data_IF_928142124807
#
_entry.id   IF_928142124807
#
_cell.length_a   1.000
_cell.length_b   1.000
_cell.length_c   1.000
_cell.angle_alpha   90.00
_cell.angle_beta   90.00
_cell.angle_gamma   90.00
#
_symmetry.space_group_name_H-M   'P 1'
#
loop_
_entity.id
_entity.type
_entity.pdbx_description
1 polymer ?
#
# COMPACT_ATOMS: atom_id res chain seq x y z
N UNK A 1 -14.23 -4.72 -0.47
CA UNK A 1 -13.76 -5.47 -0.76
C UNK A 1 -12.96 -6.60 -1.89
N UNK A 2 -14.40 -5.91 -3.35
CA UNK A 2 -13.51 -6.51 -4.49
C UNK A 2 -12.20 -5.45 -4.88
N UNK A 3 -12.08 -3.81 -5.13
CA UNK A 3 -10.76 -3.44 -5.00
C UNK A 3 -9.72 -3.91 -4.19
N UNK A 4 -9.93 -4.29 -2.60
CA UNK A 4 -8.50 -4.21 -2.09
C UNK A 4 -8.49 -5.93 -2.10
N UNK A 5 -9.27 -6.69 -2.39
CA UNK A 5 -8.46 -7.86 -3.11
C UNK A 5 -7.98 -7.97 -4.22
N UNK A 6 -8.02 -7.33 -5.15
CA UNK A 6 -7.80 -7.01 -6.55
C UNK A 6 -6.04 -6.51 -6.31
N UNK A 7 -6.11 -5.45 -5.58
CA UNK A 7 -4.53 -5.42 -5.54
C UNK A 7 -3.55 -5.93 -4.14
N UNK A 8 -4.65 -6.70 -3.12
CA UNK A 8 -3.85 -8.05 -2.62
C UNK A 8 -3.08 -8.72 -3.73
N UNK A 9 -3.81 -9.77 -4.25
CA UNK A 9 -3.72 -10.59 -5.13
C UNK A 9 -2.86 -9.81 -6.21
N UNK A 10 -2.72 -9.05 -6.63
CA UNK A 10 -1.33 -8.64 -7.52
C UNK A 10 -0.54 -8.29 -7.01
N UNK A 11 -0.54 -7.72 -5.60
CA UNK A 11 0.82 -7.68 -4.48
C UNK A 11 1.39 -8.98 -4.56
N UNK A 12 0.45 -10.34 -3.94
CA UNK A 12 0.93 -11.59 -3.78
C UNK A 12 1.48 -12.28 -4.94
N UNK A 13 0.60 -12.01 -5.99
CA UNK A 13 1.41 -12.91 -7.18
C UNK A 13 2.48 -12.56 -7.85
N UNK A 14 2.60 -11.04 -7.73
CA UNK A 14 3.83 -11.03 -7.89
C UNK A 14 5.52 -10.78 -7.05
N UNK A 15 4.56 -11.05 -6.19
CA UNK A 15 6.16 -11.35 -5.23
C UNK A 15 6.10 -12.99 -4.78
N UNK A 16 5.27 -13.83 -5.95
CA UNK A 16 5.14 -15.37 -5.23
C UNK A 16 4.98 -15.84 -4.09
N UNK A 17 3.96 -15.03 -3.71
CA UNK A 17 3.24 -15.63 -2.66
C UNK A 17 2.35 -16.69 -2.35
N UNK A 18 2.49 -17.90 -1.75
CA UNK A 18 1.08 -18.84 -1.67
C UNK A 18 -0.39 -18.01 -1.21
N UNK A 19 -1.44 -18.49 -1.80
CA UNK A 19 -2.79 -17.36 -2.21
C UNK A 19 -3.34 -18.21 -0.88
N UNK A 20 -3.59 -17.37 0.16
CA UNK A 20 -4.03 -17.65 1.72
C UNK A 20 -5.71 -17.58 1.00
N UNK A 21 -6.23 -19.04 2.39
CA UNK A 21 -7.76 -18.82 2.66
C UNK A 21 -8.34 -17.52 2.00
N UNK A 22 -9.51 -17.94 2.24
CA UNK A 22 -10.68 -17.16 2.22
C UNK A 22 -10.44 -16.02 3.01
N UNK A 23 -10.56 -16.54 3.94
CA UNK A 23 -10.82 -15.57 5.29
C UNK A 23 -9.46 -15.32 5.77
N UNK A 24 -8.07 -15.93 5.29
CA UNK A 24 -6.59 -15.05 5.57
C UNK A 24 -6.59 -13.92 4.22
N UNK A 25 -7.03 -14.00 3.14
CA UNK A 25 -6.76 -13.02 2.05
C UNK A 25 -8.08 -12.21 1.94
N UNK A 26 -9.06 -11.40 3.13
CA UNK A 26 -8.93 -10.60 3.40
C UNK A 26 -8.42 -9.77 4.18
N UNK A 27 -7.68 -10.17 5.41
CA UNK A 27 -6.76 -9.97 6.42
C UNK A 27 -5.94 -9.59 5.47
N UNK A 28 -4.88 -10.22 4.96
CA UNK A 28 -4.31 -10.34 3.53
C UNK A 28 -4.13 -8.47 2.56
N UNK A 29 -5.49 -8.45 2.46
CA UNK A 29 -5.90 -7.13 2.01
C UNK A 29 -6.15 -6.30 2.52
N UNK A 30 -6.56 -5.76 3.92
CA UNK A 30 -6.26 -5.34 4.38
C UNK A 30 -4.95 -4.69 4.88
N UNK A 31 -4.00 -5.66 5.21
CA UNK A 31 -2.54 -5.30 5.60
C UNK A 31 -2.01 -4.74 4.76
N UNK A 32 -1.82 -5.04 3.10
CA UNK A 32 -1.38 -4.64 2.29
C UNK A 32 -1.98 -3.30 1.78
N UNK A 33 -3.17 -3.01 1.80
CA UNK A 33 -3.49 -1.86 1.39
C UNK A 33 -3.23 -0.53 2.51
N UNK A 34 -3.29 -1.12 4.13
CA UNK A 34 -2.72 -0.29 5.25
C UNK A 34 -1.35 0.06 4.65
N UNK A 35 -0.20 -1.11 4.63
CA UNK A 35 1.00 -0.58 4.12
C UNK A 35 1.85 0.19 3.33
N UNK A 36 0.74 -0.21 2.06
CA UNK A 36 1.02 0.74 0.79
C UNK A 36 0.33 2.43 0.83
N UNK A 37 -0.41 2.02 1.40
CA UNK A 37 -1.11 3.70 1.85
C UNK A 37 -0.19 4.32 2.83
N UNK A 38 0.23 3.91 3.90
CA UNK A 38 1.56 4.32 4.85
C UNK A 38 2.52 4.64 4.25
N UNK A 39 2.90 3.66 3.12
CA UNK A 39 4.33 4.31 2.32
C UNK A 39 4.08 5.80 1.23
N UNK A 40 2.76 5.51 0.81
CA UNK A 40 2.81 6.92 0.03
C UNK A 40 2.29 7.98 -0.01
N UNK A 41 1.75 7.57 2.12
CA UNK A 41 1.71 9.32 2.57
C UNK A 41 3.26 9.38 3.10
N UNK A 42 3.92 8.94 3.52
CA UNK A 42 5.31 9.12 4.10
C UNK A 42 5.92 9.82 2.83
N UNK A 43 5.81 9.24 1.97
CA UNK A 43 6.74 9.41 0.93
C UNK A 43 5.90 11.22 -0.04
N UNK A 44 4.74 11.15 0.40
CA UNK A 44 3.62 12.18 0.08
C UNK A 44 4.39 13.32 1.39
N UNK A 45 4.74 13.00 2.10
CA UNK A 45 4.81 14.09 2.72
C UNK A 45 6.29 14.49 3.07
N UNK A 46 7.12 13.56 3.11
CA UNK A 46 8.50 14.25 2.60
C UNK A 46 8.35 14.74 1.34
N UNK A 47 7.99 15.00 0.16
CA UNK A 47 7.68 15.59 -0.85
C UNK A 47 7.52 16.68 -0.43
N UNK A 48 6.07 16.67 0.35
CA UNK A 48 5.84 18.18 0.11
C UNK A 48 6.31 18.91 1.11
N UNK A 49 7.06 18.44 2.40
CA UNK A 49 7.96 19.25 2.97
C UNK A 49 9.18 19.66 2.30
N UNK A 50 10.03 19.00 1.25
CA UNK A 50 11.23 19.15 0.44
C UNK A 50 10.87 20.51 -0.37
N UNK A 51 9.05 20.79 -0.89
CA UNK A 51 9.24 21.60 -1.84
C UNK A 51 8.41 22.89 -1.12
N UNK A 52 8.11 22.59 -0.20
CA UNK A 52 7.87 23.18 0.50
C UNK A 52 8.75 24.47 0.99
N UNK A 53 10.23 23.58 1.57
CA UNK A 53 11.16 24.22 2.09
C UNK A 53 11.77 25.17 0.68
N UNK A 54 12.27 24.02 0.05
CA UNK A 54 12.79 25.20 -1.27
C UNK A 54 11.88 25.89 -2.25
N UNK A 55 10.66 26.33 -1.88
CA UNK A 55 9.87 27.46 -2.03
C UNK A 55 9.98 28.51 -1.18
N UNK A 56 10.64 28.19 0.11
CA UNK A 56 10.59 29.49 1.65
C UNK A 56 11.79 29.87 1.56
N UNK A 57 12.68 29.18 1.33
CA UNK A 57 14.02 29.78 0.64
C UNK A 57 14.58 30.23 -0.04
#
# INVERSE_FOLDING_TARGET
>A
MKLLLFISNAFINTMGITQPSPRAANRAAWFIFIMLSTVLAVVATIAFLAIRWAFHH
#
